data_IF_787794062129
#
_entry.id   IF_787794062129
#
_cell.length_a   1.000
_cell.length_b   1.000
_cell.length_c   1.000
_cell.angle_alpha   90.00
_cell.angle_beta   90.00
_cell.angle_gamma   90.00
#
_symmetry.space_group_name_H-M   'P 1'
#
loop_
_entity.id
_entity.type
_entity.pdbx_description
1 polymer ?
#
# COMPACT_ATOMS: atom_id res chain seq x y z
N UNK A 1 14.97 -13.99 10.59
CA UNK A 1 14.52 -12.76 10.86
C UNK A 1 13.48 -12.34 11.64
N UNK A 2 13.66 -11.98 12.97
CA UNK A 2 12.31 -11.26 13.90
C UNK A 2 12.08 -10.25 13.08
N UNK A 3 10.60 -9.81 12.79
CA UNK A 3 9.94 -8.81 12.60
C UNK A 3 10.33 -7.51 13.03
N UNK A 4 10.01 -6.62 12.65
CA UNK A 4 10.39 -5.67 13.37
C UNK A 4 9.04 -4.62 13.35
N UNK A 5 7.94 -5.43 12.63
CA UNK A 5 6.92 -4.72 12.54
C UNK A 5 6.06 -4.62 13.79
N UNK A 6 5.54 -3.40 14.84
CA UNK A 6 4.97 -3.29 15.72
C UNK A 6 3.45 -3.09 15.27
N UNK A 7 2.66 -3.53 16.35
CA UNK A 7 1.28 -3.15 15.52
C UNK A 7 0.92 -2.14 16.84
N UNK A 8 0.27 -0.63 16.57
CA UNK A 8 0.00 0.35 17.51
C UNK A 8 -1.15 0.29 17.66
N UNK A 9 -2.05 0.91 16.97
CA UNK A 9 -3.38 0.92 17.02
C UNK A 9 -4.59 0.55 16.50
N UNK A 10 -5.91 0.41 16.69
CA UNK A 10 -6.88 0.19 15.72
C UNK A 10 -8.42 0.83 16.11
N UNK A 11 -8.64 1.84 14.88
CA UNK A 11 -9.83 2.60 14.68
C UNK A 11 -10.53 2.15 14.15
N UNK A 12 -11.76 3.01 13.90
CA UNK A 12 -12.58 3.17 12.85
C UNK A 12 -12.35 4.10 11.91
N UNK A 13 -12.83 3.78 10.45
CA UNK A 13 -12.66 4.75 9.40
C UNK A 13 -13.67 4.99 8.55
N UNK A 14 -14.82 6.10 8.59
CA UNK A 14 -15.59 6.06 7.60
C UNK A 14 -15.17 6.86 6.59
N UNK A 15 -15.77 6.36 5.52
CA UNK A 15 -15.35 6.86 4.11
C UNK A 15 -16.66 7.12 3.73
N UNK A 16 -16.32 7.82 2.45
CA UNK A 16 -17.50 7.95 1.51
C UNK A 16 -17.77 6.84 0.97
N UNK A 17 -16.80 5.88 0.63
CA UNK A 17 -17.49 4.45 0.45
C UNK A 17 -18.20 3.29 1.39
N UNK A 18 -17.65 3.84 2.30
CA UNK A 18 -18.06 2.89 3.29
C UNK A 18 -17.65 2.87 5.05
N UNK A 19 -17.87 2.19 5.68
CA UNK A 19 -17.29 2.39 6.88
C UNK A 19 -16.23 1.14 7.38
N UNK A 20 -14.68 1.74 7.52
CA UNK A 20 -13.95 0.64 7.65
C UNK A 20 -12.79 0.76 8.68
N UNK A 21 -12.14 -0.54 9.25
CA UNK A 21 -11.38 -0.08 10.56
C UNK A 21 -10.12 -0.48 9.75
N UNK A 22 -9.30 0.17 10.60
CA UNK A 22 -7.92 0.79 9.99
C UNK A 22 -7.36 0.42 11.38
N UNK A 23 -5.81 -0.58 11.00
CA UNK A 23 -5.04 -1.13 11.62
C UNK A 23 -3.58 -0.61 11.44
N UNK A 24 -2.86 0.42 12.34
CA UNK A 24 -1.54 0.88 11.82
C UNK A 24 -0.69 -0.14 12.43
N UNK A 25 0.40 -0.16 11.89
CA UNK A 25 1.64 -0.70 12.08
C UNK A 25 2.81 0.23 12.01
N UNK A 26 3.88 0.13 12.77
CA UNK A 26 5.10 0.69 12.64
C UNK A 26 6.31 -0.17 12.17
N UNK A 27 7.34 -0.24 11.24
CA UNK A 27 8.37 -0.63 10.72
C UNK A 27 9.38 0.02 11.56
N UNK A 28 9.91 -0.73 13.17
CA UNK A 28 10.80 -0.24 13.43
C UNK A 28 12.73 0.06 12.88
N UNK A 29 12.77 -0.87 11.73
CA UNK A 29 13.71 -0.71 10.91
C UNK A 29 14.00 0.58 10.24
N UNK A 30 12.94 1.51 9.67
CA UNK A 30 12.85 2.86 9.31
C UNK A 30 11.73 3.24 9.48
N UNK A 31 11.57 3.56 10.76
CA UNK A 31 10.47 3.95 11.47
C UNK A 31 8.89 4.60 10.44
N UNK A 32 8.85 3.64 9.50
CA UNK A 32 7.65 4.06 8.63
C UNK A 32 6.41 3.84 9.04
N UNK A 33 5.23 3.78 9.08
CA UNK A 33 3.79 3.40 9.41
C UNK A 33 3.63 2.81 7.84
N UNK A 34 2.60 1.54 8.50
CA UNK A 34 1.76 1.27 7.38
C UNK A 34 0.19 0.79 7.75
N UNK A 35 -0.24 0.62 6.70
CA UNK A 35 -1.92 0.09 7.44
C UNK A 35 -2.59 -1.16 6.95
N UNK A 36 -3.53 -1.53 7.49
CA UNK A 36 -4.34 -2.70 6.97
C UNK A 36 -5.68 -1.73 6.95
N UNK A 37 -6.18 -1.59 6.14
CA UNK A 37 -7.63 -1.06 6.04
C UNK A 37 -8.90 -1.87 5.47
N UNK A 38 -9.82 -2.65 6.22
CA UNK A 38 -10.31 -3.44 6.25
C UNK A 38 -11.66 -3.62 6.74
N UNK A 39 -12.26 -4.22 6.19
CA UNK A 39 -13.87 -4.24 6.51
C UNK A 39 -14.91 -5.99 6.88
N UNK A 40 -15.55 -6.30 7.68
CA UNK A 40 -15.83 -7.12 8.10
C UNK A 40 -15.18 -8.25 8.51
N UNK A 41 -15.85 -9.49 8.85
CA UNK A 41 -14.82 -10.73 9.57
C UNK A 41 -13.69 -11.37 8.66
N UNK A 42 -12.62 -10.63 9.00
CA UNK A 42 -11.35 -11.73 8.45
C UNK A 42 -10.99 -12.96 9.24
N UNK A 43 -12.02 -13.19 10.03
CA UNK A 43 -11.12 -14.10 10.92
C UNK A 43 -11.83 -16.09 10.42
N UNK A 44 -12.20 -15.77 9.26
CA UNK A 44 -12.71 -16.82 8.54
C UNK A 44 -11.89 -17.94 7.78
N UNK A 45 -12.02 -18.98 7.39
CA UNK A 45 -11.53 -19.87 6.84
C UNK A 45 -11.55 -19.31 5.01
N UNK A 46 -12.94 -18.51 4.84
CA UNK A 46 -12.97 -18.40 3.36
C UNK A 46 -11.94 -17.13 2.58
N UNK A 47 -10.94 -16.88 1.75
CA UNK A 47 -10.41 -16.49 1.23
C UNK A 47 -10.61 -14.82 1.40
N UNK A 48 -10.08 -13.65 1.80
CA UNK A 48 -10.04 -12.67 2.04
C UNK A 48 -10.02 -11.68 0.67
N UNK A 49 -10.53 -11.34 0.34
CA UNK A 49 -10.71 -10.83 -0.86
C UNK A 49 -9.23 -9.00 -0.35
N UNK A 50 -8.35 -8.58 -1.63
CA UNK A 50 -7.40 -7.97 -0.63
C UNK A 50 -6.44 -7.67 -1.44
N UNK A 51 -6.16 -6.39 -1.44
CA UNK A 51 -5.20 -5.59 -2.54
C UNK A 51 -3.93 -4.82 -1.24
N UNK A 52 -2.58 -5.07 -1.99
CA UNK A 52 -1.66 -4.82 -1.76
C UNK A 52 -1.12 -3.26 -2.60
N UNK A 53 -1.16 -2.10 -1.73
CA UNK A 53 -1.20 -0.74 -2.43
C UNK A 53 0.16 0.01 -1.83
N UNK A 54 0.61 0.42 -2.44
CA UNK A 54 2.17 1.43 -2.07
C UNK A 54 1.35 2.62 -2.08
N UNK A 55 1.59 3.56 -1.32
CA UNK A 55 1.36 5.29 -1.39
C UNK A 55 1.85 5.59 -2.37
N UNK A 56 1.26 6.51 -3.06
CA UNK A 56 1.38 7.59 -4.23
C UNK A 56 0.78 8.67 -3.89
N UNK A 57 1.25 9.62 -3.04
CA UNK A 57 1.23 10.81 -2.83
C UNK A 57 0.54 11.85 -3.68
N UNK A 58 1.37 12.05 -4.84
CA UNK A 58 0.86 12.96 -5.55
C UNK A 58 -0.57 12.10 -6.39
N UNK A 59 -0.69 10.77 -7.08
CA UNK A 59 -2.17 10.14 -7.60
C UNK A 59 -3.06 10.68 -6.92
N UNK A 60 -2.40 10.14 -5.33
CA UNK A 60 -4.26 10.04 -4.41
C UNK A 60 -4.58 11.06 -3.63
N UNK A 61 -3.77 12.22 -4.10
CA UNK A 61 -3.61 13.46 -2.99
C UNK A 61 -3.78 14.87 -4.16
N UNK A 62 -3.00 14.76 -5.05
CA UNK A 62 -2.64 15.56 -6.04
C UNK A 62 -3.35 15.08 -7.47
N UNK A 63 -3.96 14.26 -7.28
CA UNK A 63 -4.48 13.68 -8.62
C UNK A 63 -3.64 13.73 -10.01
N UNK A 64 -2.22 13.38 -9.52
CA UNK A 64 -1.31 13.09 -10.82
C UNK A 64 -1.87 12.47 -12.23
N UNK A 65 -1.89 13.14 -13.10
CA UNK A 65 -1.82 12.05 -14.14
C UNK A 65 -0.83 11.08 -14.57
N UNK A 66 -0.04 11.17 -14.03
CA UNK A 66 1.41 10.28 -13.81
C UNK A 66 1.52 8.86 -14.17
N UNK A 67 0.17 8.53 -13.35
CA UNK A 67 -0.14 7.17 -12.71
C UNK A 67 -1.55 6.81 -12.57
N UNK A 68 -2.40 5.89 -12.32
CA UNK A 68 -3.43 5.89 -11.70
C UNK A 68 -3.83 4.92 -10.55
N UNK A 69 -3.12 5.27 -9.70
CA UNK A 69 -2.93 4.88 -8.06
C UNK A 69 -4.09 5.32 -7.30
N UNK A 70 -4.36 6.64 -7.88
CA UNK A 70 -5.77 7.10 -6.82
C UNK A 70 -7.03 6.05 -7.45
N UNK A 71 -7.02 5.74 -8.54
CA UNK A 71 -8.73 4.64 -9.53
C UNK A 71 -7.91 3.30 -9.11
N UNK A 72 -6.97 3.09 -8.72
CA UNK A 72 -6.77 1.91 -7.97
C UNK A 72 -7.26 1.95 -6.57
N UNK A 73 -6.43 2.63 -5.60
CA UNK A 73 -7.05 2.63 -4.62
C UNK A 73 -8.88 2.75 -4.16
N UNK A 74 -8.97 3.66 -4.47
CA UNK A 74 -10.68 3.86 -5.31
C UNK A 74 -11.55 2.56 -4.85
N UNK A 75 -10.66 1.64 -6.14
CA UNK A 75 -11.42 0.58 -6.84
C UNK A 75 -11.21 -0.17 -5.97
N UNK A 76 -10.54 -0.67 -5.50
CA UNK A 76 -10.06 -1.42 -4.49
C UNK A 76 -10.89 -1.20 -2.92
N UNK A 77 -10.89 -0.22 -2.88
CA UNK A 77 -11.98 -0.14 -1.58
C UNK A 77 -13.73 -0.14 -2.04
N UNK A 78 -13.78 0.78 -3.40
CA UNK A 78 -14.84 0.41 -3.42
C UNK A 78 -15.79 -1.55 -3.72
N UNK A 79 -14.73 -2.19 -4.31
CA UNK A 79 -15.31 -3.94 -4.29
C UNK A 79 -15.30 -4.33 -3.00
N UNK A 80 -14.22 -3.70 -1.95
CA UNK A 80 -14.36 -4.24 -0.70
C UNK A 80 -15.49 -3.71 -0.05
N UNK A 81 -15.52 -2.84 -0.20
CA UNK A 81 -17.42 -2.20 0.67
C UNK A 81 -18.56 -2.89 -0.19
N UNK A 82 -18.87 -2.90 -1.62
CA UNK A 82 -19.35 -4.18 -2.18
C UNK A 82 -19.70 -5.67 -1.58
N UNK A 83 -18.46 -6.04 -1.06
CA UNK A 83 -18.53 -7.44 -1.06
C UNK A 83 -19.12 -7.79 0.51
N UNK A 84 -18.29 -6.71 1.56
CA UNK A 84 -19.18 -6.29 2.80
C UNK A 84 -17.83 -6.93 3.08
N UNK A 85 -16.74 -7.51 2.83
CA UNK A 85 -15.40 -8.44 3.59
C UNK A 85 -14.07 -7.97 2.42
N UNK A 86 -12.93 -7.58 3.21
CA UNK A 86 -11.96 -7.63 2.31
C UNK A 86 -10.91 -6.45 3.16
N UNK A 87 -9.66 -6.51 2.50
CA UNK A 87 -8.57 -5.61 2.88
C UNK A 87 -7.51 -5.15 2.07
N UNK A 88 -7.21 -3.75 2.41
CA UNK A 88 -6.20 -2.84 1.42
C UNK A 88 -4.77 -2.83 2.30
N UNK A 89 -3.92 -3.31 2.37
CA UNK A 89 -2.27 -3.01 3.05
C UNK A 89 -2.04 -2.15 2.39
N UNK A 90 -1.70 -0.87 2.59
CA UNK A 90 -1.43 0.51 2.27
C UNK A 90 -0.07 0.72 2.94
N UNK A 91 1.16 0.61 2.15
CA UNK A 91 2.16 0.69 2.27
C UNK A 91 3.09 1.72 2.10
N UNK A 92 3.77 2.65 3.14
CA UNK A 92 4.36 3.90 3.30
C UNK A 92 5.69 3.65 1.92
N UNK A 93 5.70 3.18 0.98
CA UNK A 93 6.76 2.87 -0.02
C UNK A 93 6.72 3.56 -1.43
N UNK A 94 6.50 4.83 -1.04
CA UNK A 94 6.27 6.02 -1.67
C UNK A 94 7.49 5.44 -2.70
N UNK A 95 7.38 5.75 -4.62
CA UNK A 95 8.28 5.64 -5.33
C UNK A 95 9.20 4.47 -5.67
N UNK A 96 8.15 3.42 -5.31
CA UNK A 96 8.95 2.12 -5.64
C UNK A 96 9.73 1.83 -4.51
N UNK A 97 9.83 2.58 -3.15
CA UNK A 97 10.67 2.31 -1.87
C UNK A 97 11.73 3.47 -1.89
N UNK A 98 12.00 4.32 -2.85
CA UNK A 98 12.75 4.94 -3.09
C UNK A 98 12.95 6.37 -2.36
N UNK A 99 11.52 6.93 -2.12
CA UNK A 99 10.44 7.90 -1.33
C UNK A 99 10.68 8.83 -2.13
N UNK A 100 9.50 9.90 -1.43
CA UNK A 100 8.92 11.20 -2.30
C UNK A 100 10.05 11.75 -2.96
N UNK A 101 10.71 12.75 -2.14
CA UNK A 101 11.70 13.53 -2.96
C UNK A 101 12.43 12.67 -4.27
N UNK A 102 13.16 11.56 -3.85
CA UNK A 102 13.63 10.95 -4.91
C UNK A 102 12.66 10.35 -6.54
N UNK A 103 11.31 9.93 -5.72
CA UNK A 103 10.74 10.04 -6.79
C UNK A 103 10.35 11.30 -7.81
N UNK A 104 10.10 12.62 -7.36
CA UNK A 104 9.99 13.96 -8.08
C UNK A 104 11.49 13.82 -8.64
N UNK A 105 12.67 13.46 -8.29
CA UNK A 105 13.74 13.82 -8.51
C UNK A 105 13.57 12.84 -9.90
N UNK A 106 13.17 11.65 -10.23
CA UNK A 106 12.50 10.61 -11.16
C UNK A 106 12.17 11.03 -12.24
N UNK A 107 10.42 11.61 -11.65
CA UNK A 107 9.72 12.27 -12.56
C UNK A 107 10.49 13.39 -13.21
N UNK A 108 11.58 14.06 -12.95
CA UNK A 108 12.07 15.58 -13.59
C UNK A 108 13.13 14.27 -14.67
N UNK A 109 14.10 13.68 -14.56
CA UNK A 109 14.79 12.82 -15.27
C UNK A 109 13.77 11.90 -16.36
N UNK A 110 12.49 11.75 -15.73
CA UNK A 110 11.87 11.18 -17.01
C UNK A 110 11.07 12.00 -18.10
N UNK A 111 11.05 13.52 -17.35
CA UNK A 111 10.61 14.58 -18.19
C UNK A 111 11.91 14.96 -19.13
N UNK A 112 13.12 14.40 -19.17
CA UNK A 112 14.06 14.60 -19.76
C UNK A 112 14.72 13.57 -20.43
N UNK A 113 13.55 12.16 -20.45
CA UNK A 113 13.78 11.36 -21.92
C UNK A 113 14.04 10.31 -20.99
N UNK A 114 14.46 9.85 -20.03
CA UNK A 114 15.14 8.59 -19.32
C UNK A 114 13.43 7.63 -19.18
N UNK A 115 13.42 6.72 -19.24
CA UNK A 115 12.13 5.38 -18.78
C UNK A 115 11.98 5.70 -16.98
N UNK A 116 11.43 4.91 -16.66
CA UNK A 116 11.40 4.94 -15.10
C UNK A 116 12.09 3.80 -14.48
N UNK A 117 13.01 2.88 -15.10
CA UNK A 117 13.69 2.36 -14.54
C UNK A 117 15.06 2.92 -15.26
N UNK A 118 15.90 3.33 -15.66
CA UNK A 118 16.80 4.22 -15.98
C UNK A 118 16.66 5.79 -14.99
N UNK A 119 15.19 6.18 -14.85
CA UNK A 119 15.53 7.10 -14.04
C UNK A 119 16.01 6.93 -12.31
N UNK A 120 15.46 5.40 -12.13
CA UNK A 120 15.81 4.79 -10.89
C UNK A 120 17.14 4.62 -10.90
N UNK A 121 17.83 4.11 -11.95
CA UNK A 121 19.04 4.03 -11.88
C UNK A 121 20.31 5.41 -12.22
N UNK A 122 20.11 6.16 -12.28
CA UNK A 122 20.52 7.63 -12.68
C UNK A 122 20.89 7.97 -11.12
N UNK A 123 19.38 7.97 -10.67
CA UNK A 123 19.81 8.35 -8.68
C UNK A 123 20.38 6.81 -7.88
N UNK A 124 21.05 6.13 -8.37
CA UNK A 124 21.19 4.92 -7.91
C UNK A 124 20.54 4.16 -7.23
N UNK A 125 19.72 4.15 -7.22
CA UNK A 125 18.75 2.86 -7.18
C UNK A 125 18.39 2.05 -7.86
N UNK A 126 18.09 0.63 -7.58
CA UNK A 126 17.54 -0.22 -8.50
C UNK A 126 15.70 0.29 -9.10
N UNK A 127 15.65 -0.43 -10.23
CA UNK A 127 14.33 -0.38 -10.50
C UNK A 127 13.04 -0.29 -9.56
N UNK A 128 13.14 -1.63 -8.62
CA UNK A 128 12.02 -1.44 -7.57
C UNK A 128 12.69 -1.65 -6.13
N UNK A 129 12.32 -0.53 -5.14
CA UNK A 129 13.65 -1.41 -3.82
C UNK A 129 12.35 -1.53 -2.99
N UNK A 130 10.88 -2.17 -3.38
CA UNK A 130 10.03 -2.05 -2.37
C UNK A 130 10.48 -4.08 -1.94
N UNK A 131 9.84 -3.74 -0.60
CA UNK A 131 9.95 -5.35 0.06
C UNK A 131 8.21 -5.37 0.90
N UNK A 132 8.11 -6.46 0.36
CA UNK A 132 6.75 -7.20 0.66
C UNK A 132 6.94 -8.25 1.51
N UNK A 133 7.54 -8.19 2.92
CA UNK A 133 8.02 -8.78 4.28
C UNK A 133 6.57 -8.75 5.00
N UNK A 134 6.53 -7.41 4.81
CA UNK A 134 5.66 -6.51 5.77
C UNK A 134 4.38 -7.04 5.81
N UNK A 135 3.67 -7.22 4.45
CA UNK A 135 2.23 -7.11 4.45
C UNK A 135 2.33 -9.58 4.81
N UNK A 136 2.95 -10.12 4.76
CA UNK A 136 2.81 -11.37 6.02
C UNK A 136 2.68 -11.31 7.38
N UNK A 137 3.62 -10.41 7.91
CA UNK A 137 3.22 -10.12 9.30
C UNK A 137 2.14 -9.20 9.44
N UNK A 138 1.22 -8.29 8.80
CA UNK A 138 0.19 -7.85 9.02
C UNK A 138 -0.47 -8.78 9.12
N UNK A 139 -0.84 -9.83 7.81
CA UNK A 139 -1.41 -10.68 7.32
C UNK A 139 -1.66 -11.75 8.90
N UNK A 140 -0.62 -12.43 9.65
CA UNK A 140 -0.54 -13.18 10.37
C UNK A 140 -1.34 -12.15 11.67
N UNK A 141 -1.23 -11.24 11.92
CA UNK A 141 -1.34 -9.92 13.26
C UNK A 141 -3.12 -9.94 12.68
N UNK A 142 -3.72 -9.87 11.91
CA UNK A 142 -4.88 -10.27 11.76
C UNK A 142 -5.47 -11.52 11.57
N UNK A 143 -4.96 -12.42 11.81
CA UNK A 143 -5.44 -13.65 11.79
C UNK A 143 -6.41 -14.33 10.55
N UNK A 144 -5.64 -13.47 9.31
CA UNK A 144 -5.99 -14.11 7.64
C UNK A 144 -5.29 -15.14 7.59
N UNK A 145 -6.22 -16.25 6.91
CA UNK A 145 -5.74 -17.84 6.42
C UNK A 145 -5.06 -17.62 5.15
N UNK A 146 -6.02 -17.03 4.17
CA UNK A 146 -5.69 -16.98 2.98
C UNK A 146 -6.33 -15.65 2.50
N UNK A 147 -6.15 -15.04 1.39
CA UNK A 147 -6.30 -14.25 0.87
C UNK A 147 -6.45 -14.02 -0.66
N UNK A 148 -7.37 -13.47 -1.54
CA UNK A 148 -7.63 -13.18 -2.69
C UNK A 148 -7.28 -12.30 -2.79
N UNK A 149 -6.05 -11.53 -3.83
CA UNK A 149 -5.26 -10.88 -4.08
C UNK A 149 -6.32 -9.93 -5.72
N UNK A 150 -6.37 -8.99 -5.62
CA UNK A 150 -6.76 -8.26 -6.15
C UNK A 150 -5.18 -8.01 -7.60
N UNK A 151 -5.53 -7.89 -8.56
CA UNK A 151 -4.33 -7.47 -9.71
C UNK A 151 -5.03 -6.52 -10.58
N UNK A 152 -3.54 -5.95 -11.20
CA UNK A 152 -4.32 -5.13 -12.06
C UNK A 152 -4.45 -5.78 -13.68
#
# INVERSE_FOLDING_TARGET
MESKLKFIETSKLPTDVGEFTVHAFTDEKDSKDHLAIGMGDLLTNEPVLSRIHSQCITGESFFSMRCDCRYQLTESLTQIAEKGRGVVFYLQQEGRGIGLSNKIRAYNLQDKGFDTVEANHQLGFKEDERGYGIVSDMINFLGIKTVDLMTN
#
